data_IF_609150649736
#
_entry.id   IF_609150649736
#
_cell.length_a   1.000
_cell.length_b   1.000
_cell.length_c   1.000
_cell.angle_alpha   90.00
_cell.angle_beta   90.00
_cell.angle_gamma   90.00
#
_symmetry.space_group_name_H-M   'P 1'
#
loop_
_entity.id
_entity.type
_entity.pdbx_description
1 polymer ?
#
# COMPACT_ATOMS: atom_id res chain seq x y z
N UNK A 1 2.68 -26.34 -9.33
CA UNK A 1 1.55 -25.58 -8.52
C UNK A 1 0.26 -25.02 -10.43
N UNK A 2 -1.10 -25.26 -9.79
CA UNK A 2 -2.25 -24.56 -11.04
C UNK A 2 -2.28 -23.31 -10.26
N UNK A 3 -2.19 -22.26 -11.21
CA UNK A 3 -2.68 -21.00 -10.62
C UNK A 3 -3.62 -20.87 -11.41
N UNK A 4 -4.92 -20.23 -10.92
CA UNK A 4 -6.27 -19.83 -11.02
C UNK A 4 -6.39 -17.79 -11.14
N UNK A 5 -6.02 -17.14 -12.26
CA UNK A 5 -6.32 -15.74 -12.93
C UNK A 5 -7.57 -15.55 -11.95
N UNK A 6 -8.28 -16.24 -11.98
CA UNK A 6 -10.08 -15.99 -11.63
C UNK A 6 -10.56 -15.88 -10.14
N UNK A 7 -9.37 -16.15 -9.74
CA UNK A 7 -9.44 -15.59 -8.61
C UNK A 7 -8.94 -14.33 -7.63
N UNK A 8 -8.62 -13.62 -8.98
CA UNK A 8 -8.81 -11.97 -8.79
C UNK A 8 -9.84 -11.46 -8.56
N UNK A 9 -10.82 -12.10 -9.52
CA UNK A 9 -12.43 -11.26 -9.77
C UNK A 9 -13.42 -13.16 -9.25
N UNK A 10 -13.09 -13.29 -8.30
CA UNK A 10 -13.80 -14.34 -8.20
C UNK A 10 -15.61 -14.67 -8.36
N UNK A 11 -15.73 -15.66 -8.79
CA UNK A 11 -17.73 -15.43 -8.59
C UNK A 11 -18.59 -15.79 -7.16
N UNK A 12 -17.79 -15.89 -6.11
CA UNK A 12 -17.94 -16.13 -5.50
C UNK A 12 -17.09 -15.26 -3.59
N UNK A 13 -17.25 -14.00 -4.02
CA UNK A 13 -16.34 -13.56 -3.03
C UNK A 13 -16.68 -13.17 -1.38
N UNK A 14 -17.69 -14.51 -0.60
CA UNK A 14 -17.68 -13.97 0.45
C UNK A 14 -16.41 -15.13 0.85
N UNK A 15 -15.88 -16.21 0.56
CA UNK A 15 -14.53 -17.01 1.09
C UNK A 15 -13.62 -17.17 0.56
N UNK A 16 -12.71 -17.30 1.18
CA UNK A 16 -11.38 -17.00 0.39
C UNK A 16 -10.67 -18.70 0.67
N UNK A 17 -10.51 -19.39 -0.60
CA UNK A 17 -10.35 -20.95 -0.43
C UNK A 17 -8.78 -21.35 -0.38
N UNK A 18 -7.54 -20.07 0.01
CA UNK A 18 -6.20 -19.97 0.24
C UNK A 18 -6.02 -20.82 1.54
N UNK A 19 -4.12 -20.11 1.80
CA UNK A 19 -4.18 -20.38 2.76
C UNK A 19 -4.10 -19.33 3.78
N UNK A 20 -4.68 -19.83 5.15
CA UNK A 20 -5.31 -18.99 6.04
C UNK A 20 -4.35 -17.81 6.53
N UNK A 21 -2.91 -18.29 6.59
CA UNK A 21 -1.67 -17.58 6.84
C UNK A 21 -1.68 -16.03 5.80
N UNK A 22 -2.07 -16.52 4.82
CA UNK A 22 -2.09 -15.18 3.48
C UNK A 22 -2.72 -14.20 4.02
N UNK A 23 -3.77 -14.47 4.84
CA UNK A 23 -4.91 -13.28 4.97
C UNK A 23 -4.51 -12.59 6.27
N UNK A 24 -3.74 -13.61 7.06
CA UNK A 24 -3.00 -13.29 8.75
C UNK A 24 -2.05 -12.00 8.20
N UNK A 25 -1.16 -12.43 6.92
CA UNK A 25 0.00 -11.50 6.89
C UNK A 25 -0.78 -10.00 5.80
N UNK A 26 -1.86 -10.20 4.85
CA UNK A 26 -2.45 -9.51 4.73
C UNK A 26 -3.41 -8.40 5.59
N UNK A 27 -3.87 -8.83 6.54
CA UNK A 27 -4.05 -7.78 7.81
C UNK A 27 -3.42 -6.86 8.07
N UNK A 28 -1.89 -7.98 8.69
CA UNK A 28 -0.48 -7.16 9.06
C UNK A 28 -0.07 -5.71 7.72
N UNK A 29 -0.33 -5.94 6.46
CA UNK A 29 -0.25 -5.20 5.64
C UNK A 29 -1.26 -4.37 5.86
N UNK A 30 -2.58 -4.30 5.61
CA UNK A 30 -4.02 -2.94 5.91
C UNK A 30 -3.46 -2.31 6.86
N UNK A 31 -3.22 -2.90 8.05
CA UNK A 31 -2.90 -2.40 9.34
C UNK A 31 -1.77 -1.37 9.43
N UNK A 32 -0.24 -1.43 8.59
CA UNK A 32 0.43 -1.01 8.01
C UNK A 32 0.22 0.37 7.31
N UNK A 33 -0.60 0.19 6.35
CA UNK A 33 -0.63 1.14 5.42
C UNK A 33 -1.77 1.85 6.30
N UNK A 34 -3.02 1.63 7.12
CA UNK A 34 -3.92 2.61 7.83
C UNK A 34 -3.22 3.27 8.69
N UNK A 35 -2.55 2.80 9.59
CA UNK A 35 -1.31 3.24 10.18
C UNK A 35 -0.45 4.83 9.62
N UNK A 36 0.05 4.18 8.08
CA UNK A 36 0.90 5.31 7.29
C UNK A 36 0.09 6.19 7.00
N UNK A 37 -1.31 5.95 6.25
CA UNK A 37 -1.85 6.90 6.47
C UNK A 37 -2.28 8.02 7.20
N UNK A 38 -2.80 7.81 8.44
CA UNK A 38 -3.18 8.45 9.47
C UNK A 38 -2.34 9.64 9.62
N UNK A 39 -1.20 8.91 9.49
CA UNK A 39 0.30 9.73 9.97
C UNK A 39 0.36 10.86 8.93
N UNK A 40 0.22 10.54 7.52
CA UNK A 40 0.46 11.84 6.38
C UNK A 40 -0.88 12.32 6.60
N UNK A 41 -1.96 12.24 6.78
CA UNK A 41 -3.42 13.28 6.80
C UNK A 41 -3.12 14.14 8.38
N UNK A 42 -2.69 13.23 9.59
CA UNK A 42 -2.62 13.89 10.37
C UNK A 42 -1.11 14.82 11.18
N UNK A 43 0.00 14.23 10.98
CA UNK A 43 1.07 15.13 11.82
C UNK A 43 0.89 16.51 10.90
N UNK A 44 1.80 16.98 11.43
CA UNK A 44 2.10 18.71 11.34
C UNK A 44 2.54 18.68 10.61
N UNK A 45 3.22 18.42 9.76
CA UNK A 45 3.95 18.52 8.44
C UNK A 45 3.51 17.21 7.10
N UNK A 46 2.64 16.73 7.70
CA UNK A 46 2.10 15.49 6.74
C UNK A 46 2.99 14.20 6.22
N UNK A 47 4.33 14.10 7.26
CA UNK A 47 5.61 13.64 7.00
C UNK A 47 6.28 13.95 6.02
N UNK A 48 6.02 15.07 5.16
CA UNK A 48 6.99 15.66 3.78
C UNK A 48 8.38 15.99 4.75
N UNK A 49 8.20 16.54 5.44
CA UNK A 49 9.83 16.68 6.04
C UNK A 49 10.08 15.64 7.03
N UNK A 50 9.50 15.19 7.83
CA UNK A 50 9.71 14.59 9.35
C UNK A 50 10.52 12.91 8.80
N UNK A 51 9.11 12.33 7.68
CA UNK A 51 9.44 11.33 6.78
C UNK A 51 10.36 11.10 5.94
N UNK A 52 9.72 12.26 5.08
CA UNK A 52 9.98 11.86 3.60
C UNK A 52 11.57 12.99 3.29
N UNK A 53 11.72 13.66 4.41
CA UNK A 53 13.46 13.78 4.24
C UNK A 53 12.89 15.32 3.03
N UNK A 54 12.26 15.75 2.76
CA UNK A 54 11.45 17.05 1.39
C UNK A 54 12.12 18.11 2.82
N UNK A 55 12.68 19.20 1.89
CA UNK A 55 13.28 20.13 2.34
C UNK A 55 11.77 21.15 2.11
N UNK A 56 11.23 21.81 3.54
CA UNK A 56 10.22 22.26 3.12
C UNK A 56 10.21 23.88 3.87
N UNK A 57 11.76 24.31 4.32
CA UNK A 57 12.13 25.42 3.68
C UNK A 57 12.09 26.47 2.72
N UNK A 58 11.60 25.88 1.82
CA UNK A 58 11.45 26.34 0.92
C UNK A 58 10.58 27.72 0.07
N UNK A 59 10.68 28.62 -0.78
CA UNK A 59 9.61 28.96 -1.32
C UNK A 59 8.18 28.13 -1.79
N UNK A 60 7.26 27.69 -1.26
CA UNK A 60 5.99 26.65 -1.63
C UNK A 60 6.11 25.75 -0.50
N UNK A 61 7.22 25.54 0.42
CA UNK A 61 6.90 24.42 1.27
C UNK A 61 5.77 24.52 2.31
N UNK A 62 4.97 25.12 2.40
CA UNK A 62 3.49 24.98 3.12
C UNK A 62 2.68 24.37 1.84
N UNK A 63 2.81 24.60 0.67
CA UNK A 63 2.31 23.87 -0.34
C UNK A 63 2.10 22.65 -1.01
N UNK A 64 3.64 22.00 -0.16
CA UNK A 64 4.52 20.57 -0.15
C UNK A 64 3.78 20.05 0.91
N UNK A 65 3.88 20.61 2.50
CA UNK A 65 2.97 20.05 3.26
C UNK A 65 1.58 19.85 2.70
N UNK A 66 0.62 21.09 2.43
CA UNK A 66 -0.29 20.71 2.16
C UNK A 66 -0.87 19.66 1.31
N UNK A 67 -0.33 19.27 0.06
CA UNK A 67 -0.15 18.31 -0.85
C UNK A 67 0.23 16.89 -0.37
N UNK A 68 0.80 16.72 0.90
CA UNK A 68 1.06 15.24 1.90
C UNK A 68 0.07 15.18 2.67
N UNK A 69 -0.50 16.04 3.09
CA UNK A 69 -2.01 15.81 3.76
C UNK A 69 -2.79 15.49 2.87
N UNK A 70 -2.92 15.94 1.61
CA UNK A 70 -4.17 15.67 0.40
C UNK A 70 -3.68 13.87 0.08
N UNK A 71 -2.29 13.38 0.13
CA UNK A 71 -2.12 12.33 0.00
C UNK A 71 -2.71 11.73 0.99
N UNK A 72 -2.06 12.01 2.54
CA UNK A 72 -2.36 10.98 3.80
C UNK A 72 -3.82 10.86 3.03
N UNK A 73 -4.66 11.68 3.29
CA UNK A 73 -6.02 11.71 3.04
C UNK A 73 -6.60 10.23 2.01
N UNK A 74 -6.18 10.77 0.61
CA UNK A 74 -6.68 9.46 -0.25
C UNK A 74 -6.18 8.19 -0.06
N UNK A 75 -4.67 8.11 0.43
CA UNK A 75 -4.58 7.03 0.99
C UNK A 75 -5.28 6.09 2.36
N UNK A 76 -5.92 6.78 3.24
CA UNK A 76 -6.61 6.60 4.19
C UNK A 76 -7.59 5.80 3.90
N UNK A 77 -8.33 6.88 2.62
CA UNK A 77 -9.81 6.28 1.98
C UNK A 77 -9.75 4.87 1.47
N UNK A 78 -8.56 4.82 0.55
CA UNK A 78 -8.32 3.77 0.04
C UNK A 78 -7.82 2.21 0.60
N UNK A 79 -7.25 2.80 2.20
CA UNK A 79 -6.97 2.19 3.05
C UNK A 79 -8.10 1.53 3.64
N UNK A 80 -9.27 2.22 3.97
CA UNK A 80 -10.61 2.00 4.62
C UNK A 80 -11.25 1.14 3.53
N UNK A 81 -11.15 1.10 2.16
CA UNK A 81 -11.89 0.60 1.58
C UNK A 81 -11.45 -0.92 1.74
N UNK A 82 -9.68 -1.14 1.74
CA UNK A 82 -9.57 -2.63 1.82
C UNK A 82 -9.72 -2.70 2.76
N UNK A 83 -9.86 -2.37 4.18
CA UNK A 83 -10.45 -2.87 5.22
C UNK A 83 -11.86 -3.47 5.27
N UNK A 84 -12.85 -2.60 4.29
CA UNK A 84 -13.89 -3.37 4.10
C UNK A 84 -14.15 -4.32 3.39
N UNK A 85 -13.31 -4.66 2.26
CA UNK A 85 -12.75 -5.17 1.23
C UNK A 85 -12.57 -6.64 2.12
N UNK A 86 -11.57 -6.38 2.59
CA UNK A 86 -10.76 -8.07 3.69
C UNK A 86 -11.84 -8.77 4.67
N UNK A 87 -12.63 -8.37 4.86
CA UNK A 87 -14.01 -8.32 6.03
C UNK A 87 -14.95 -8.97 5.84
N UNK A 88 -15.20 -8.14 4.66
CA UNK A 88 -16.91 -8.10 3.93
C UNK A 88 -16.67 -9.31 2.81
N UNK A 89 -15.57 -9.03 2.12
CA UNK A 89 -15.15 -10.06 0.57
C UNK A 89 -13.75 -11.13 1.26
N UNK A 90 -14.24 -12.06 1.70
CA UNK A 90 -12.57 -12.75 1.93
C UNK A 90 -11.94 -13.18 0.87
N UNK A 91 -13.11 -13.46 0.00
CA UNK A 91 -12.51 -14.34 -2.01
C UNK A 91 -11.98 -12.90 -2.55
N UNK A 92 -11.91 -11.55 -2.44
CA UNK A 92 -11.09 -10.64 -2.70
C UNK A 92 -9.53 -10.64 -2.15
N UNK A 93 -9.11 -11.64 -1.27
CA UNK A 93 -7.46 -11.37 -0.71
C UNK A 93 -7.00 -11.25 -1.98
N UNK A 94 -6.99 -12.14 -3.14
CA UNK A 94 -6.23 -11.35 -4.31
C UNK A 94 -5.84 -10.82 -4.36
N UNK A 95 -7.14 -9.58 -5.16
CA UNK A 95 -7.52 -8.40 -5.16
C UNK A 95 -6.29 -7.38 -4.33
N UNK A 96 -7.24 -7.54 -3.36
CA UNK A 96 -6.04 -7.11 -2.31
C UNK A 96 -4.77 -6.96 -2.45
N UNK A 97 -4.24 -8.12 -2.27
CA UNK A 97 -2.57 -7.83 -2.17
C UNK A 97 -2.27 -7.62 -3.76
N UNK A 98 -3.13 -7.72 -5.08
CA UNK A 98 -2.62 -7.10 -6.02
C UNK A 98 -2.49 -5.30 -5.54
N UNK A 99 -3.23 -4.97 -5.10
CA UNK A 99 -3.53 -3.66 -5.33
C UNK A 99 -2.44 -3.25 -4.20
N UNK A 100 -2.21 -3.84 -3.10
CA UNK A 100 -0.94 -3.49 -2.06
C UNK A 100 0.12 -3.47 -3.14
N UNK A 101 0.38 -4.34 -3.91
CA UNK A 101 1.91 -5.40 -4.34
C UNK A 101 1.54 -3.77 -5.51
N UNK A 102 0.70 -3.26 -5.94
CA UNK A 102 0.35 -2.08 -7.34
C UNK A 102 1.38 -0.79 -6.32
N UNK A 103 1.59 -0.56 -5.13
CA UNK A 103 1.74 0.64 -4.32
C UNK A 103 3.45 0.82 -4.50
N UNK A 104 4.29 0.25 -4.12
CA UNK A 104 5.84 -0.22 -4.62
C UNK A 104 6.12 0.40 -5.95
N UNK A 105 4.97 -0.70 -7.22
CA UNK A 105 5.59 -1.01 -8.52
C UNK A 105 5.28 1.12 -9.33
N UNK A 106 3.96 1.58 -8.34
CA UNK A 106 3.30 2.96 -8.41
C UNK A 106 4.30 4.35 -8.19
N UNK A 107 5.04 3.60 -6.72
CA UNK A 107 5.75 4.78 -6.44
C UNK A 107 7.39 4.89 -7.26
N UNK A 108 7.50 3.61 -7.57
CA UNK A 108 8.95 3.19 -8.66
C UNK A 108 8.70 4.42 -9.91
N UNK A 109 7.45 4.06 -10.52
CA UNK A 109 7.26 4.85 -11.92
C UNK A 109 7.47 5.93 -11.73
N UNK A 110 6.76 6.60 -10.46
CA UNK A 110 6.47 8.06 -10.15
C UNK A 110 7.93 8.69 -10.01
N UNK A 111 8.64 7.54 -9.34
CA UNK A 111 10.11 7.97 -9.14
C UNK A 111 10.82 8.32 -10.24
N UNK A 112 10.85 7.33 -11.52
CA UNK A 112 11.60 7.51 -12.69
C UNK A 112 10.82 8.73 -13.20
N UNK A 113 9.51 9.15 -13.19
CA UNK A 113 9.11 10.67 -14.10
C UNK A 113 9.36 11.45 -13.34
N UNK A 114 9.84 11.78 -11.88
CA UNK A 114 10.23 12.79 -11.01
C UNK A 114 10.46 12.82 -9.88
N UNK A 115 11.87 12.97 -9.56
CA UNK A 115 12.13 12.42 -7.78
C UNK A 115 11.91 13.37 -6.90
N UNK A 116 11.65 12.93 -5.94
CA UNK A 116 11.72 13.84 -4.57
C UNK A 116 13.63 13.92 -4.23
N UNK A 117 13.96 15.17 -3.96
CA UNK A 117 14.94 15.64 -3.51
C UNK A 117 14.88 15.51 -1.93
N UNK A 118 15.64 14.78 -1.19
CA UNK A 118 15.69 14.71 -0.18
C UNK A 118 16.69 14.30 0.46
N UNK A 119 16.65 14.65 1.95
CA UNK A 119 18.00 14.80 2.77
C UNK A 119 18.53 13.54 3.10
N UNK A 120 17.64 12.58 3.10
CA UNK A 120 18.55 10.99 3.15
C UNK A 120 17.14 10.24 2.93
N UNK A 121 17.40 8.90 2.57
CA UNK A 121 16.22 8.22 1.97
C UNK A 121 15.69 7.78 3.47
N UNK A 122 14.30 7.93 2.48
CA UNK A 122 12.88 7.77 3.32
C UNK A 122 12.63 6.35 3.54
N UNK A 123 11.78 5.68 4.72
CA UNK A 123 11.55 4.50 4.80
C UNK A 123 10.93 3.93 3.89
N UNK A 124 9.90 4.31 3.26
CA UNK A 124 9.22 3.80 1.51
C UNK A 124 10.28 3.72 0.97
N UNK A 125 11.41 4.46 0.96
CA UNK A 125 12.30 3.89 -0.51
C UNK A 125 13.07 2.45 -0.02
N UNK A 126 13.46 2.27 0.90
CA UNK A 126 14.13 1.20 1.71
C UNK A 126 13.70 0.41 1.91
N UNK A 127 12.37 0.00 2.34
CA UNK A 127 11.73 -0.95 2.25
C UNK A 127 10.59 -1.43 1.40
N UNK A 128 10.33 -0.69 0.11
CA UNK A 128 9.67 -1.30 -0.67
C UNK A 128 9.61 -2.69 -1.78
N UNK A 129 11.12 -2.39 -1.87
CA UNK A 129 11.48 -3.58 -2.93
C UNK A 129 11.18 -4.98 -2.34
N UNK A 130 11.40 -4.89 -0.63
CA UNK A 130 11.28 -5.85 -0.31
C UNK A 130 9.44 -6.43 0.24
N UNK A 131 8.48 -5.75 0.73
CA UNK A 131 7.14 -5.02 0.85
C UNK A 131 6.93 -5.53 -1.06
N UNK A 132 7.18 -5.47 -2.01
CA UNK A 132 6.76 -5.76 -3.13
C UNK A 132 6.69 -7.08 -3.38
N UNK A 133 8.29 -7.90 -2.91
CA UNK A 133 8.67 -8.90 -3.53
C UNK A 133 7.45 -10.16 -2.23
N UNK A 134 7.71 -9.72 -1.23
CA UNK A 134 6.37 -10.75 -0.26
C UNK A 134 4.98 -10.49 -0.85
N UNK A 135 5.03 -9.20 -1.10
CA UNK A 135 3.24 -8.80 -1.32
C UNK A 135 2.65 -10.00 -2.89
N UNK A 136 3.95 -9.88 -3.63
CA UNK A 136 3.95 -10.71 -4.63
C UNK A 136 3.85 -12.65 -4.52
N UNK A 137 4.69 -12.63 -3.78
CA UNK A 137 4.86 -14.11 -3.33
C UNK A 137 3.93 -14.60 -2.69
N UNK A 138 2.81 -13.99 -1.84
CA UNK A 138 1.42 -13.73 -1.23
C UNK A 138 0.38 -13.81 -2.52
N UNK A 139 0.68 -13.01 -2.87
CA UNK A 139 -0.68 -13.09 -4.64
C UNK A 139 -0.72 -14.17 -5.44
N UNK A 140 0.65 -14.30 -5.37
CA UNK A 140 0.64 -15.90 -6.30
C UNK A 140 0.81 -16.95 -5.67
N UNK A 141 0.50 -17.20 -4.27
CA UNK A 141 -0.07 -17.88 -3.26
C UNK A 141 -1.28 -18.24 -2.91
N UNK A 142 -1.76 -17.02 -2.90
CA UNK A 142 -3.28 -16.74 -3.08
C UNK A 142 -4.07 -17.12 -4.50
N UNK A 143 -3.07 -17.60 -5.41
CA UNK A 143 -4.04 -18.17 -6.77
C UNK A 143 -3.91 -19.37 -6.61
N UNK A 144 -3.12 -20.01 -6.22
CA UNK A 144 -3.28 -21.62 -5.77
C UNK A 144 -4.34 -22.45 -5.66
N UNK A 145 -4.53 -23.06 -6.85
CA UNK A 145 -5.54 -24.52 -6.42
C UNK A 145 -4.84 -25.28 -5.28
N UNK A 146 -6.05 -25.63 -4.15
CA UNK A 146 -5.58 -26.65 -3.72
C UNK A 146 -5.76 -27.87 -4.42
#
# INVERSE_FOLDING_TARGET
>A
MKLDIKRVFPRDPAKFEGLRGIRLVTALFIVLVVVRSCIHLFASDGGAHSIAGVDTSVEGGENIIAMFHQWGAIQLLLALLLVVLFFRYPGLTPLILLSLAMDPVLRFVSGQIQHLTTVGTPPGETFNSAALYLLLALFIASLAKK
#
